data_IF_831395246894
#
_entry.id   IF_831395246894
#
_cell.length_a   1.000
_cell.length_b   1.000
_cell.length_c   1.000
_cell.angle_alpha   90.00
_cell.angle_beta   90.00
_cell.angle_gamma   90.00
#
_symmetry.space_group_name_H-M   'P 1'
#
loop_
_entity.id
_entity.type
_entity.pdbx_description
1 polymer ?
#
# COMPACT_ATOMS: atom_id res chain seq x y z
N UNK A 1 0.55 -19.26 49.06
CA UNK A 1 1.03 -17.96 48.38
C UNK A 1 1.57 -18.36 46.67
N UNK A 2 1.38 -17.88 45.80
CA UNK A 2 2.29 -18.17 44.44
C UNK A 2 1.42 -17.25 43.60
N UNK A 3 2.09 -16.29 42.89
CA UNK A 3 1.42 -15.31 42.18
C UNK A 3 0.62 -15.47 41.08
N UNK A 4 -0.54 -14.72 40.61
CA UNK A 4 -1.01 -14.23 39.56
C UNK A 4 -0.25 -13.47 38.55
N UNK A 5 0.35 -13.61 37.65
CA UNK A 5 0.83 -12.86 36.96
C UNK A 5 0.43 -13.79 35.50
N UNK A 6 -0.47 -12.60 35.47
CA UNK A 6 -1.40 -12.09 34.58
C UNK A 6 -0.51 -10.58 33.54
N UNK A 7 0.23 -11.27 33.15
CA UNK A 7 1.18 -10.36 31.83
C UNK A 7 -0.09 -9.42 31.01
N UNK A 8 -0.14 -8.30 31.66
CA UNK A 8 -0.95 -7.33 31.18
C UNK A 8 -0.30 -6.84 29.48
N UNK A 9 -1.15 -7.45 28.59
CA UNK A 9 -0.46 -7.20 27.29
C UNK A 9 -0.83 -5.40 26.94
N UNK A 10 0.71 -4.76 27.33
CA UNK A 10 0.17 -3.34 27.65
C UNK A 10 -0.49 -3.05 26.36
N UNK A 11 -1.50 -2.53 25.95
CA UNK A 11 -1.96 -1.94 25.18
C UNK A 11 -0.74 -0.53 24.22
N UNK A 12 -0.54 -0.70 23.40
CA UNK A 12 0.00 0.19 22.50
C UNK A 12 -0.54 1.59 22.02
N UNK A 13 0.51 2.62 22.80
CA UNK A 13 0.06 4.07 22.68
C UNK A 13 -0.12 4.27 20.78
N UNK A 14 -0.78 5.23 20.87
CA UNK A 14 -1.41 5.63 19.59
C UNK A 14 -0.21 6.12 18.85
N UNK A 15 0.64 6.74 19.15
CA UNK A 15 2.26 6.96 18.94
C UNK A 15 2.69 5.61 18.08
N UNK A 16 2.82 4.60 18.42
CA UNK A 16 3.28 3.27 18.57
C UNK A 16 2.22 2.51 17.15
N UNK A 17 0.94 2.40 17.73
CA UNK A 17 0.00 2.33 16.30
C UNK A 17 -0.26 3.14 15.13
N UNK A 18 0.45 4.09 15.39
CA UNK A 18 0.28 4.96 13.84
C UNK A 18 1.99 4.57 13.25
N UNK A 19 3.19 4.35 14.05
CA UNK A 19 3.94 3.65 13.37
C UNK A 19 4.01 2.28 13.03
N UNK A 20 3.35 1.40 13.79
CA UNK A 20 3.08 -0.22 13.21
C UNK A 20 2.17 -0.08 11.86
N UNK A 21 0.89 1.12 11.85
CA UNK A 21 0.45 1.19 10.45
C UNK A 21 1.24 1.90 9.32
N UNK A 22 2.13 2.62 9.42
CA UNK A 22 3.43 2.68 8.35
C UNK A 22 3.97 1.89 7.83
N UNK A 23 4.85 1.07 8.83
CA UNK A 23 5.35 -0.22 8.52
C UNK A 23 4.28 -0.91 7.56
N UNK A 24 3.04 -1.23 7.96
CA UNK A 24 2.09 -2.16 7.35
C UNK A 24 1.38 -1.52 5.88
N UNK A 25 1.77 -0.47 5.73
CA UNK A 25 0.83 0.38 4.59
C UNK A 25 2.31 0.45 3.71
N UNK A 26 3.90 0.37 4.19
CA UNK A 26 4.98 0.08 3.32
C UNK A 26 5.13 -1.20 2.73
N UNK A 27 4.73 -2.29 3.67
CA UNK A 27 4.98 -3.62 3.57
C UNK A 27 3.85 -3.96 1.95
N UNK A 28 2.47 -3.88 2.18
CA UNK A 28 1.32 -4.23 1.48
C UNK A 28 1.93 -3.02 0.03
N UNK A 29 1.92 -1.56 0.02
CA UNK A 29 2.47 -1.02 -0.99
C UNK A 29 3.25 -1.82 -1.77
N UNK A 30 4.63 -2.18 -1.26
CA UNK A 30 5.82 -2.61 -1.85
C UNK A 30 5.66 -4.08 -1.94
N UNK A 31 4.65 -4.91 -1.73
CA UNK A 31 4.13 -5.99 -2.44
C UNK A 31 3.75 -5.97 -3.71
N UNK A 32 2.35 -4.74 -3.89
CA UNK A 32 1.99 -4.36 -5.20
C UNK A 32 3.03 -4.12 -5.80
N UNK A 33 3.70 -2.95 -5.63
CA UNK A 33 4.81 -2.70 -7.04
C UNK A 33 5.86 -3.89 -6.81
N UNK A 34 5.82 -4.48 -6.23
CA UNK A 34 6.88 -5.73 -6.63
C UNK A 34 6.60 -6.43 -8.26
N UNK A 35 4.96 -6.36 -7.51
CA UNK A 35 4.19 -7.32 -9.12
C UNK A 35 4.48 -6.18 -10.07
N UNK A 36 4.35 -5.27 -10.18
CA UNK A 36 4.28 -4.03 -11.66
C UNK A 36 6.30 -4.39 -11.97
N UNK A 37 6.99 -3.89 -11.20
CA UNK A 37 8.27 -4.43 -11.71
C UNK A 37 8.46 -6.30 -12.07
N UNK A 38 7.95 -6.80 -11.71
CA UNK A 38 8.25 -8.17 -12.19
C UNK A 38 7.43 -8.05 -13.63
N UNK A 39 6.45 -7.39 -13.96
CA UNK A 39 6.02 -7.30 -15.26
C UNK A 39 6.77 -6.21 -16.40
N UNK A 40 7.83 -5.72 -16.14
CA UNK A 40 8.96 -5.16 -16.92
C UNK A 40 8.84 -3.27 -16.65
N UNK A 41 7.76 -3.18 -16.03
CA UNK A 41 7.68 -1.43 -15.48
C UNK A 41 8.27 -0.67 -14.78
N UNK A 42 9.24 0.06 -15.12
CA UNK A 42 10.30 0.48 -13.29
C UNK A 42 10.02 2.26 -13.44
N UNK A 43 8.90 2.77 -13.47
CA UNK A 43 8.80 3.92 -13.38
C UNK A 43 7.63 4.32 -13.35
N UNK A 44 7.07 5.81 -12.53
CA UNK A 44 6.27 6.09 -12.23
C UNK A 44 5.18 6.68 -13.44
N UNK A 45 5.73 7.23 -14.21
CA UNK A 45 5.27 7.50 -15.36
C UNK A 45 4.34 6.53 -16.58
N UNK A 46 5.25 5.18 -16.09
CA UNK A 46 4.90 4.35 -16.76
C UNK A 46 3.54 3.65 -16.09
N UNK A 47 3.52 3.47 -14.50
CA UNK A 47 2.36 3.09 -13.98
C UNK A 47 1.21 4.43 -14.10
N UNK A 48 1.39 6.08 -14.48
CA UNK A 48 0.64 6.81 -14.25
C UNK A 48 0.06 6.61 -15.94
N UNK A 49 0.70 6.33 -17.04
CA UNK A 49 -0.04 6.04 -18.14
C UNK A 49 -0.86 4.97 -18.18
N UNK A 50 -0.28 3.73 -17.76
CA UNK A 50 -1.79 2.81 -17.70
C UNK A 50 -2.64 2.87 -16.73
N UNK A 51 -2.69 3.68 -15.36
CA UNK A 51 -3.60 4.39 -14.78
C UNK A 51 -4.43 4.70 -15.22
N UNK A 52 -4.03 5.83 -16.45
CA UNK A 52 -4.79 6.99 -16.70
C UNK A 52 -5.23 6.35 -17.96
N UNK A 53 -4.76 5.39 -18.79
CA UNK A 53 -6.12 4.23 -19.52
C UNK A 53 -7.00 4.01 -19.35
N UNK A 54 -6.72 2.82 -18.46
CA UNK A 54 -8.32 2.16 -17.59
C UNK A 54 -8.82 3.42 -16.63
N UNK A 55 -8.51 4.33 -16.10
CA UNK A 55 -9.11 5.17 -15.49
C UNK A 55 -9.02 6.77 -15.12
N UNK A 56 -9.21 7.46 -16.36
CA UNK A 56 -8.76 8.55 -16.78
C UNK A 56 -8.58 9.79 -15.85
N UNK A 57 -9.81 9.57 -15.13
CA UNK A 57 -10.06 10.73 -14.14
C UNK A 57 -9.56 10.24 -12.57
N UNK A 58 -8.54 9.20 -12.43
CA UNK A 58 -7.61 8.81 -11.16
C UNK A 58 -6.86 10.32 -10.67
N UNK A 59 -7.23 10.50 -9.39
CA UNK A 59 -6.32 11.35 -8.73
C UNK A 59 -4.72 11.37 -8.49
N UNK A 60 -4.10 11.52 -9.54
CA UNK A 60 -2.42 11.40 -9.80
C UNK A 60 -1.92 12.01 -8.27
N UNK A 61 -2.17 13.00 -7.68
CA UNK A 61 -1.53 13.18 -5.92
C UNK A 61 -1.43 11.75 -5.33
N UNK A 62 -3.03 11.48 -5.33
CA UNK A 62 -2.86 9.71 -4.45
C UNK A 62 -1.72 8.73 -5.30
N UNK A 63 -1.89 8.41 -6.52
CA UNK A 63 -1.29 7.83 -7.03
C UNK A 63 0.02 7.92 -6.79
N UNK A 64 0.70 9.27 -6.95
CA UNK A 64 2.31 9.49 -6.82
C UNK A 64 2.52 8.77 -5.25
N UNK A 65 1.96 9.36 -4.27
CA UNK A 65 1.81 9.34 -3.17
C UNK A 65 1.35 7.34 -2.34
N UNK A 66 0.77 6.78 -3.29
CA UNK A 66 0.82 5.30 -3.35
C UNK A 66 2.19 4.87 -3.88
N UNK A 67 2.62 5.19 -5.07
CA UNK A 67 4.03 5.12 -5.53
C UNK A 67 4.41 5.48 -4.38
N UNK A 68 5.04 6.23 -3.72
CA UNK A 68 6.10 6.64 -2.48
C UNK A 68 6.15 5.44 -1.26
N UNK A 69 4.76 4.88 -1.40
CA UNK A 69 4.31 4.28 -0.30
C UNK A 69 4.02 5.12 0.72
N UNK A 70 3.26 6.42 0.57
CA UNK A 70 3.38 7.36 1.67
C UNK A 70 1.67 7.08 2.14
N UNK A 71 0.63 6.50 1.09
CA UNK A 71 -0.61 6.72 1.42
C UNK A 71 -1.06 5.31 0.68
N UNK A 72 -2.12 4.48 1.55
CA UNK A 72 -2.91 3.18 0.95
C UNK A 72 -4.49 4.24 1.24
N UNK A 73 -4.53 4.56 0.29
CA UNK A 73 -6.01 5.23 -0.20
C UNK A 73 -6.39 3.92 -0.86
N UNK A 74 -8.00 3.51 -0.31
CA UNK A 74 -8.39 2.17 -0.69
C UNK A 74 -9.24 2.52 -2.27
N UNK A 75 -9.51 3.12 -2.40
CA UNK A 75 -9.88 3.33 -4.17
C UNK A 75 -8.48 3.15 -5.01
N UNK A 76 -7.56 4.02 -4.51
CA UNK A 76 -6.51 4.22 -5.91
C UNK A 76 -5.47 2.54 -5.26
N UNK A 77 -5.82 1.63 -4.11
CA UNK A 77 -5.28 0.41 -3.95
C UNK A 77 -6.11 -0.72 -5.05
N UNK A 78 -7.23 -0.62 -4.72
CA UNK A 78 -8.01 -1.52 -5.68
C UNK A 78 -8.22 -1.21 -7.30
N UNK A 79 -7.91 0.30 -7.69
CA UNK A 79 -7.69 0.53 -9.08
C UNK A 79 -6.34 -0.41 -9.39
N UNK A 80 -5.67 -0.35 -8.76
CA UNK A 80 -3.93 -0.84 -9.30
C UNK A 80 -4.25 -2.13 -8.94
N UNK A 81 -4.59 -2.53 -8.38
CA UNK A 81 -4.42 -4.04 -7.74
C UNK A 81 -5.34 -4.61 -8.94
N UNK A 82 -6.43 -4.17 -9.26
CA UNK A 82 -7.75 -4.48 -10.05
C UNK A 82 -6.86 -3.90 -11.99
N UNK A 83 -5.93 -2.93 -12.19
CA UNK A 83 -5.25 -3.07 -13.56
C UNK A 83 -4.43 -4.33 -13.63
N UNK A 84 -3.38 -4.47 -12.55
CA UNK A 84 -2.32 -5.13 -12.12
C UNK A 84 -2.70 -6.96 -12.44
N UNK A 85 -4.06 -6.91 -12.65
CA UNK A 85 -4.40 -8.20 -12.30
C UNK A 85 -4.89 -8.52 -14.07
N UNK A 86 -5.36 -7.64 -14.79
CA UNK A 86 -6.27 -7.27 -16.14
C UNK A 86 -5.01 -7.62 -16.78
N UNK A 87 -3.50 -6.81 -16.16
CA UNK A 87 -2.06 -7.20 -16.97
C UNK A 87 -1.91 -8.39 -17.15
N UNK A 88 -2.30 -9.64 -16.05
CA UNK A 88 -1.35 -10.34 -15.96
C UNK A 88 -2.15 -11.85 -16.78
N UNK A 89 -2.46 -11.40 -17.63
CA UNK A 89 -3.65 -11.78 -18.59
C UNK A 89 -2.96 -12.07 -20.32
#
# INVERSE_FOLDING_TARGET
>A
MTNKDTKTKSKLTIRETETINRFTTFNKCSEILCQFFVMGFKSFDALKAIMQFHYPDIDLIKLKRFWNCQLMDRDIVLKVETVFEKMKK
#
